data_IF_094733556382
#
_entry.id   IF_094733556382
#
_cell.length_a   1.000
_cell.length_b   1.000
_cell.length_c   1.000
_cell.angle_alpha   90.00
_cell.angle_beta   90.00
_cell.angle_gamma   90.00
#
_symmetry.space_group_name_H-M   'P 1'
#
loop_
_entity.id
_entity.type
_entity.pdbx_description
1 polymer ?
#
# COMPACT_ATOMS: atom_id res chain seq x y z
N UNK A 1 8.80 22.12 -10.48
CA UNK A 1 8.96 20.74 -10.71
C UNK A 1 7.49 20.24 -11.46
N UNK A 2 7.78 19.28 -12.44
CA UNK A 2 6.38 18.82 -13.19
C UNK A 2 5.27 18.32 -11.81
N UNK A 3 4.03 18.26 -11.96
CA UNK A 3 3.24 17.04 -11.01
C UNK A 3 3.49 15.86 -10.77
N UNK A 4 3.56 15.57 -11.90
CA UNK A 4 4.43 13.75 -11.64
C UNK A 4 5.97 13.74 -10.68
N UNK A 5 6.44 14.74 -10.89
CA UNK A 5 8.07 14.16 -10.02
C UNK A 5 7.37 14.86 -8.47
N UNK A 6 6.71 15.64 -8.37
CA UNK A 6 6.07 16.04 -6.86
C UNK A 6 5.61 14.87 -6.36
N UNK A 7 4.54 14.16 -6.91
CA UNK A 7 3.99 13.06 -6.62
C UNK A 7 4.80 11.65 -6.40
N UNK A 8 5.62 11.66 -7.06
CA UNK A 8 6.75 10.93 -7.05
C UNK A 8 8.02 11.40 -5.85
N UNK A 9 7.99 12.62 -5.46
CA UNK A 9 9.21 12.86 -4.18
C UNK A 9 8.03 12.34 -2.55
N UNK A 10 6.69 12.70 -3.14
CA UNK A 10 5.89 12.69 -1.67
C UNK A 10 5.37 10.95 -1.67
N UNK A 11 5.27 10.37 -2.94
CA UNK A 11 5.55 8.86 -2.81
C UNK A 11 6.51 8.14 -2.05
N UNK A 12 7.61 8.63 -2.35
CA UNK A 12 9.18 8.58 -1.55
C UNK A 12 8.98 8.55 -0.03
N UNK A 13 8.71 9.99 -0.01
CA UNK A 13 8.71 10.17 1.67
C UNK A 13 7.70 9.43 2.13
N UNK A 14 6.50 9.15 1.64
CA UNK A 14 5.32 8.55 2.40
C UNK A 14 6.01 7.02 3.21
N UNK A 15 6.99 6.26 1.77
CA UNK A 15 7.19 5.02 1.77
C UNK A 15 8.31 4.73 3.01
N UNK A 16 9.79 5.98 3.64
CA UNK A 16 9.92 6.45 4.27
C UNK A 16 9.17 6.24 5.55
N UNK A 17 8.05 7.33 5.99
CA UNK A 17 7.01 7.68 6.65
C UNK A 17 6.76 6.09 7.15
N UNK A 18 6.44 5.52 6.41
CA UNK A 18 5.21 4.06 6.55
C UNK A 18 6.48 2.57 7.43
N UNK A 19 7.73 3.46 7.23
CA UNK A 19 8.79 2.32 8.04
C UNK A 19 8.74 2.91 9.43
N UNK A 20 8.80 3.83 9.19
CA UNK A 20 9.54 4.82 10.67
C UNK A 20 8.08 5.03 11.66
N UNK A 21 7.39 6.00 10.97
CA UNK A 21 6.24 6.37 11.61
C UNK A 21 4.84 5.94 11.99
N UNK A 22 4.48 5.24 11.09
CA UNK A 22 3.13 4.61 10.54
C UNK A 22 2.88 3.26 10.74
N UNK A 23 3.61 2.71 12.31
CA UNK A 23 3.44 0.90 12.17
C UNK A 23 2.38 0.90 12.78
N UNK A 24 1.26 1.39 12.82
CA UNK A 24 -0.01 0.83 13.46
C UNK A 24 -0.46 0.44 11.54
N UNK A 25 -0.16 1.85 10.90
CA UNK A 25 -0.94 1.46 9.07
C UNK A 25 -0.17 -0.11 8.57
N UNK A 26 1.48 -0.28 8.82
CA UNK A 26 1.74 -1.42 8.83
C UNK A 26 0.97 -2.31 9.37
N UNK A 27 0.44 -2.24 10.48
CA UNK A 27 0.15 -3.65 11.35
C UNK A 27 -1.19 -4.14 10.95
N UNK A 28 -1.97 -3.02 10.69
CA UNK A 28 -3.42 -2.89 10.07
C UNK A 28 -3.52 -4.15 8.30
N UNK A 29 -2.18 -3.44 7.86
CA UNK A 29 -2.19 -4.02 6.49
C UNK A 29 -1.92 -5.13 6.55
N UNK A 30 -1.00 -5.68 7.41
CA UNK A 30 -0.82 -6.87 7.31
C UNK A 30 -1.74 -8.06 8.20
N UNK A 31 -2.32 -7.26 8.83
CA UNK A 31 -3.35 -8.07 9.18
C UNK A 31 -5.02 -7.97 8.12
N UNK A 32 -4.98 -7.09 7.16
CA UNK A 32 -5.76 -7.00 5.97
C UNK A 32 -5.42 -7.87 5.13
N UNK A 33 -4.12 -8.26 5.07
CA UNK A 33 -3.44 -8.91 3.63
C UNK A 33 -3.57 -10.25 4.05
N UNK A 34 -3.14 -10.78 5.27
CA UNK A 34 -3.64 -12.28 5.76
C UNK A 34 -4.81 -12.25 5.63
N UNK A 35 -5.82 -11.62 5.80
CA UNK A 35 -7.41 -11.69 5.69
C UNK A 35 -7.32 -12.31 4.01
N UNK A 36 -7.02 -11.53 3.63
CA UNK A 36 -6.95 -11.63 1.92
C UNK A 36 -6.56 -12.85 1.37
N UNK A 37 -5.28 -13.01 1.57
CA UNK A 37 -4.76 -14.69 1.54
C UNK A 37 -5.77 -15.61 2.16
N UNK A 38 -6.32 -15.60 3.03
CA UNK A 38 -7.47 -16.64 3.55
C UNK A 38 -8.52 -16.71 2.41
N UNK A 39 -9.20 -15.58 2.43
CA UNK A 39 -9.76 -15.22 1.14
C UNK A 39 -10.02 -15.82 0.03
N UNK A 40 -8.62 -15.42 -1.00
CA UNK A 40 -7.88 -15.98 -1.79
C UNK A 40 -8.41 -17.75 -2.12
N UNK A 41 -7.36 -18.42 -0.82
CA UNK A 41 -7.64 -19.56 -0.65
C UNK A 41 -9.19 -20.50 -0.78
N UNK A 42 -10.07 -19.48 0.48
CA UNK A 42 -11.45 -19.56 0.44
C UNK A 42 -12.50 -20.22 -1.05
N UNK A 43 -12.44 -18.87 -1.78
CA UNK A 43 -12.54 -18.38 -2.95
C UNK A 43 -12.35 -19.19 -4.42
N UNK A 44 -10.91 -19.46 -4.10
CA UNK A 44 -10.04 -20.35 -5.02
C UNK A 44 -10.60 -22.02 -4.89
N UNK A 45 -10.64 -22.19 -4.08
CA UNK A 45 -10.83 -23.51 -3.39
C UNK A 45 -9.75 -23.70 -3.73
N UNK A 46 -8.34 -23.65 -2.88
CA UNK A 46 -6.93 -23.57 -3.15
C UNK A 46 -6.30 -23.95 -1.57
N UNK A 47 -5.81 -25.08 -1.52
CA UNK A 47 -5.04 -25.76 -0.26
C UNK A 47 -3.43 -24.79 -0.97
N UNK A 48 -2.86 -23.92 0.33
CA UNK A 48 -1.20 -23.37 0.36
C UNK A 48 -1.07 -24.07 1.66
N UNK A 49 0.72 -23.96 1.43
CA UNK A 49 1.38 -24.31 2.64
C UNK A 49 1.28 -23.02 3.36
N UNK A 50 2.34 -23.29 4.75
CA UNK A 50 2.25 -22.11 5.54
C UNK A 50 3.04 -21.29 4.78
N UNK A 51 3.82 -20.97 4.18
CA UNK A 51 5.14 -20.85 3.69
C UNK A 51 4.25 -19.82 2.72
N UNK A 52 3.87 -20.49 1.39
CA UNK A 52 2.87 -19.81 0.34
C UNK A 52 1.78 -19.10 0.67
N UNK A 53 1.15 -19.15 1.92
CA UNK A 53 0.15 -18.45 2.36
C UNK A 53 0.77 -17.15 3.12
N UNK A 54 1.60 -16.63 3.52
CA UNK A 54 2.50 -15.81 4.03
C UNK A 54 2.98 -15.07 2.78
N UNK A 55 3.86 -15.49 2.07
CA UNK A 55 3.77 -15.33 0.58
C UNK A 55 3.16 -14.37 -0.20
N UNK A 56 1.74 -14.66 -0.15
CA UNK A 56 0.55 -13.90 -0.61
C UNK A 56 0.45 -13.43 -0.03
N UNK A 57 0.37 -13.65 1.69
CA UNK A 57 -0.28 -11.61 2.39
C UNK A 57 1.27 -10.85 1.98
N UNK A 58 2.35 -11.29 2.04
CA UNK A 58 3.59 -10.53 1.67
C UNK A 58 3.17 -9.86 0.21
N UNK A 59 3.04 -10.16 -0.49
CA UNK A 59 2.63 -9.77 -1.69
C UNK A 59 1.47 -8.62 -1.72
N UNK A 60 0.44 -9.07 -1.11
CA UNK A 60 -0.73 -8.50 -1.03
C UNK A 60 -0.17 -6.87 0.05
N UNK A 61 0.50 -6.85 1.01
CA UNK A 61 0.67 -6.12 2.16
C UNK A 61 1.43 -5.07 1.36
N UNK A 62 2.27 -5.48 0.53
CA UNK A 62 3.20 -4.66 -0.32
C UNK A 62 2.82 -3.99 -1.34
N UNK A 63 1.84 -4.38 -2.36
CA UNK A 63 1.04 -3.58 -3.01
C UNK A 63 -0.06 -2.56 -2.41
N UNK A 64 -0.65 -2.84 -0.99
CA UNK A 64 -1.31 -2.15 -0.05
C UNK A 64 -0.66 -0.70 0.27
N UNK A 65 0.67 -1.52 0.31
CA UNK A 65 2.04 -0.15 1.46
C UNK A 65 2.61 0.41 -0.04
N UNK A 66 2.69 0.13 -1.04
CA UNK A 66 2.77 0.94 -2.50
C UNK A 66 1.42 1.73 -2.51
N UNK A 67 0.32 1.62 -2.52
CA UNK A 67 -0.90 2.01 -3.31
C UNK A 67 -1.06 3.18 -2.14
N UNK A 68 -0.79 2.84 -0.87
CA UNK A 68 -0.58 4.21 0.49
C UNK A 68 -0.14 4.73 0.24
N UNK A 69 1.35 4.91 0.00
CA UNK A 69 2.84 5.67 -0.61
C UNK A 69 2.04 6.74 -1.81
N UNK A 70 1.69 6.01 -2.58
CA UNK A 70 1.13 7.01 -4.12
C UNK A 70 -0.60 7.88 -3.53
N UNK A 71 -0.95 7.08 -3.10
CA UNK A 71 -2.39 7.96 -2.49
C UNK A 71 -1.83 9.25 -1.67
N UNK A 72 -0.67 8.95 -0.64
CA UNK A 72 -0.22 10.13 0.13
C UNK A 72 -0.20 11.46 -1.15
N UNK A 73 1.15 10.60 -1.81
CA UNK A 73 2.00 12.13 -3.04
C UNK A 73 0.96 12.22 -3.82
N UNK A 74 -0.46 11.36 -4.07
CA UNK A 74 -1.22 12.32 -4.83
C UNK A 74 -2.29 13.25 -4.35
N UNK A 75 -2.72 13.05 -3.08
CA UNK A 75 -3.48 13.84 -2.09
C UNK A 75 -2.56 14.96 -1.65
N UNK A 76 -1.24 15.05 -1.31
CA UNK A 76 -0.33 16.15 -0.85
C UNK A 76 -0.50 17.31 -1.94
N UNK A 77 -0.27 16.46 -3.17
CA UNK A 77 0.08 17.95 -4.17
C UNK A 77 -1.39 17.93 -4.64
N UNK A 78 -2.51 17.57 -4.51
CA UNK A 78 -3.91 17.94 -4.73
C UNK A 78 -4.05 18.78 -3.48
N UNK A 79 -3.59 19.13 -2.23
CA UNK A 79 -4.30 20.14 -1.06
C UNK A 79 -3.36 21.01 -1.28
N UNK A 80 -1.90 21.13 -1.83
CA UNK A 80 -1.14 22.20 -1.96
C UNK A 80 -1.80 23.02 -3.14
N UNK A 81 -1.54 22.12 -4.50
CA UNK A 81 -2.26 22.90 -5.61
C UNK A 81 -4.12 23.25 -5.53
N UNK A 82 -4.23 22.88 -4.71
CA UNK A 82 -6.29 23.02 -4.23
C UNK A 82 -7.05 22.75 -5.69
N UNK A 83 -6.42 21.61 -6.98
CA UNK A 83 -6.56 20.91 -8.15
C UNK A 83 -6.49 19.89 -8.28
N UNK A 84 -7.46 19.24 -8.43
CA UNK A 84 -7.94 17.28 -8.56
C UNK A 84 -6.96 17.28 -9.58
N UNK A 85 -5.85 15.87 -9.13
CA UNK A 85 -5.75 15.54 -10.15
C UNK A 85 -5.83 13.92 -11.05
N UNK A 86 -5.81 14.52 -11.94
CA UNK A 86 -6.07 12.84 -12.76
C UNK A 86 -4.60 12.01 -13.43
N UNK A 87 -4.61 11.15 -13.04
CA UNK A 87 -3.77 9.97 -13.17
C UNK A 87 -4.27 9.05 -14.34
#
# INVERSE_FOLDING_TARGET
>A
MKTGELIREYTIEANLKLNQQYNGTKEAIQLIAEEKAKEFMMTGDIGLSLEERKYLAQIIARSMMQSFSLGYGVGKVEGETKKQIYL
#
